data_IF_358442075937
#
_entry.id   IF_358442075937
#
_cell.length_a   1.000
_cell.length_b   1.000
_cell.length_c   1.000
_cell.angle_alpha   90.00
_cell.angle_beta   90.00
_cell.angle_gamma   90.00
#
_symmetry.space_group_name_H-M   'P 1'
#
loop_
_entity.id
_entity.type
_entity.pdbx_description
1 polymer ?
#
# COMPACT_ATOMS: atom_id res chain seq x y z
N UNK A 1 18.21 0.89 10.15
CA UNK A 1 17.50 -0.62 9.78
C UNK A 1 15.87 0.00 9.97
N UNK A 2 14.90 -0.44 8.95
CA UNK A 2 13.63 -0.27 9.34
C UNK A 2 12.57 -1.70 10.03
N UNK A 3 12.41 -1.18 10.49
CA UNK A 3 11.41 -2.27 12.09
C UNK A 3 10.02 -2.44 11.07
N UNK A 4 10.13 -4.10 11.24
CA UNK A 4 9.14 -4.85 10.56
C UNK A 4 7.92 -4.51 11.93
N UNK A 5 6.74 -3.66 10.58
CA UNK A 5 5.63 -3.56 11.39
C UNK A 5 5.21 -5.31 11.61
N UNK A 6 4.12 -5.19 12.61
CA UNK A 6 3.23 -6.57 13.26
C UNK A 6 2.15 -6.09 12.90
N UNK A 7 1.11 -7.51 12.66
CA UNK A 7 -0.04 -7.05 12.71
C UNK A 7 -1.19 -7.12 13.99
N UNK A 8 -1.89 -6.38 13.99
CA UNK A 8 -2.19 -6.02 15.20
C UNK A 8 -1.52 -4.35 15.90
N UNK A 9 -0.65 -4.28 15.37
CA UNK A 9 0.19 -2.88 15.72
C UNK A 9 -0.97 -1.88 15.38
N UNK A 10 -0.65 -0.59 16.25
CA UNK A 10 -0.94 0.76 15.82
C UNK A 10 0.18 1.42 15.86
N UNK A 11 0.28 1.68 14.43
CA UNK A 11 1.26 2.86 13.69
C UNK A 11 0.53 4.24 14.05
N UNK A 12 1.30 5.43 14.52
CA UNK A 12 0.77 6.57 14.10
C UNK A 12 1.53 7.71 13.12
N UNK A 13 0.83 8.07 12.35
CA UNK A 13 1.04 9.18 11.23
C UNK A 13 1.27 10.00 11.57
N UNK A 14 1.38 11.43 10.07
CA UNK A 14 1.32 12.54 10.75
C UNK A 14 -0.10 12.75 10.74
N UNK A 15 -1.50 12.10 10.41
CA UNK A 15 -2.70 12.82 9.79
C UNK A 15 -3.33 12.12 10.75
N UNK A 16 -3.30 10.51 10.77
CA UNK A 16 -4.08 9.30 11.54
C UNK A 16 -3.32 8.56 11.92
N UNK A 17 -3.94 7.44 12.80
CA UNK A 17 -3.41 6.29 13.53
C UNK A 17 -3.58 5.19 12.41
N UNK A 18 -3.07 4.03 12.55
CA UNK A 18 -3.25 3.14 11.29
C UNK A 18 -2.70 1.98 12.21
N UNK A 19 -4.03 1.08 12.04
CA UNK A 19 -4.09 -0.72 12.59
C UNK A 19 -3.45 -1.57 11.55
N UNK A 20 -2.16 -2.43 11.76
CA UNK A 20 -2.01 -3.08 10.76
C UNK A 20 -2.70 -4.14 10.58
N UNK A 21 -3.49 -4.68 9.34
CA UNK A 21 -4.20 -5.93 9.45
C UNK A 21 -3.46 -7.08 8.76
N UNK A 22 -2.88 -6.68 7.98
CA UNK A 22 -2.67 -7.94 6.94
C UNK A 22 -0.86 -7.52 6.29
N UNK A 23 -0.07 -8.60 6.04
CA UNK A 23 0.95 -8.42 5.52
C UNK A 23 0.36 -9.20 3.97
N UNK A 24 0.79 -7.61 3.29
CA UNK A 24 0.62 -8.05 1.64
C UNK A 24 2.41 -8.94 0.91
N UNK A 25 2.97 -8.12 1.58
CA UNK A 25 4.93 -8.50 1.23
C UNK A 25 5.63 -8.28 2.03
N UNK A 26 6.74 -8.46 1.86
CA UNK A 26 7.82 -8.42 3.29
C UNK A 26 8.01 -7.25 3.75
N UNK A 27 7.42 -6.00 2.84
CA UNK A 27 7.70 -4.30 3.17
C UNK A 27 6.25 -3.83 3.19
N UNK A 28 5.33 -4.25 2.59
CA UNK A 28 4.19 -3.94 2.53
C UNK A 28 2.70 -4.69 3.45
N UNK A 29 1.83 -3.59 3.59
CA UNK A 29 0.91 -4.12 4.79
C UNK A 29 0.08 -3.38 4.25
N UNK A 30 -1.42 -4.43 4.51
CA UNK A 30 -2.76 -3.72 4.51
C UNK A 30 -2.89 -3.15 6.21
N UNK A 31 -3.61 -1.86 5.97
CA UNK A 31 -3.84 -1.29 7.59
C UNK A 31 -5.02 -0.42 7.59
N UNK A 32 -6.08 -0.60 8.53
CA UNK A 32 -7.14 0.09 8.71
C UNK A 32 -7.06 1.49 9.26
N UNK A 33 -7.55 2.43 8.64
CA UNK A 33 -7.96 3.94 9.72
C UNK A 33 -8.72 3.87 10.57
N UNK A 34 -8.54 5.28 11.62
CA UNK A 34 -9.47 4.93 12.51
C UNK A 34 -11.04 5.10 12.15
N UNK A 35 -10.89 5.65 11.26
CA UNK A 35 -12.59 5.86 9.95
C UNK A 35 -12.61 4.20 9.43
N UNK A 36 -12.11 3.24 9.75
CA UNK A 36 -12.06 1.74 8.78
C UNK A 36 -12.15 1.85 7.27
N UNK A 37 -11.63 2.78 6.62
CA UNK A 37 -10.59 3.49 5.26
C UNK A 37 -9.17 1.96 5.28
N UNK A 38 -9.28 1.19 4.17
CA UNK A 38 -8.25 0.62 3.85
C UNK A 38 -7.12 1.30 3.49
N UNK A 39 -5.98 1.49 3.80
CA UNK A 39 -4.89 1.60 3.44
C UNK A 39 -3.47 1.13 3.29
N UNK A 40 -2.51 1.43 2.44
CA UNK A 40 -1.77 0.31 2.42
C UNK A 40 -0.15 1.09 2.99
N UNK A 41 0.51 0.12 3.91
CA UNK A 41 1.44 0.68 4.82
C UNK A 41 3.00 0.33 3.97
N UNK A 42 3.82 0.79 3.64
CA UNK A 42 4.87 0.22 2.90
C UNK A 42 5.88 0.81 4.11
N UNK A 43 7.01 -0.20 4.08
CA UNK A 43 8.06 0.24 4.95
C UNK A 43 9.44 -0.26 4.17
N UNK A 44 10.45 0.51 4.40
CA UNK A 44 11.67 0.39 3.90
C UNK A 44 13.04 1.52 4.47
N UNK A 45 14.00 1.22 4.28
CA UNK A 45 14.75 2.04 4.65
C UNK A 45 14.72 3.42 4.24
N UNK A 46 14.88 4.73 5.57
CA UNK A 46 14.56 5.94 5.16
C UNK A 46 15.03 6.92 3.99
N UNK A 47 16.13 6.59 3.32
CA UNK A 47 16.46 6.64 1.98
C UNK A 47 16.00 6.81 0.73
N UNK A 48 14.84 5.69 0.91
CA UNK A 48 14.55 5.18 -0.24
C UNK A 48 12.90 5.54 -0.10
N UNK A 49 12.29 5.62 1.63
CA UNK A 49 11.17 6.00 1.36
C UNK A 49 11.01 7.61 0.96
N UNK A 50 12.19 8.61 1.14
CA UNK A 50 12.09 9.99 0.82
C UNK A 50 12.36 9.96 -0.50
N UNK A 51 12.98 8.95 -1.05
CA UNK A 51 12.85 9.31 -2.86
C UNK A 51 11.59 8.57 -3.32
N UNK A 52 10.93 7.37 -2.72
CA UNK A 52 9.84 7.43 -3.03
C UNK A 52 8.66 8.39 -3.06
N UNK A 53 8.67 9.09 -1.46
CA UNK A 53 7.83 10.05 -1.27
C UNK A 53 7.61 11.31 -2.63
N UNK A 54 9.06 11.78 -2.68
CA UNK A 54 9.36 12.49 -3.62
C UNK A 54 8.91 12.32 -5.04
N UNK A 55 9.04 11.13 -5.76
CA UNK A 55 8.33 10.70 -6.59
C UNK A 55 6.97 11.02 -6.55
N UNK A 56 6.37 10.31 -5.95
CA UNK A 56 4.84 10.05 -5.32
C UNK A 56 4.20 11.27 -5.62
N UNK A 57 4.83 12.18 -4.97
CA UNK A 57 4.65 14.29 -4.75
C UNK A 57 4.55 14.51 -6.36
N UNK A 58 5.41 14.10 -6.84
CA UNK A 58 6.06 14.30 -8.75
C UNK A 58 4.45 13.91 -9.44
N UNK A 59 3.80 12.78 -9.25
CA UNK A 59 3.14 11.90 -9.95
C UNK A 59 1.91 11.91 -9.08
N UNK A 60 1.42 13.03 -8.28
CA UNK A 60 0.21 12.99 -7.32
C UNK A 60 -0.79 14.04 -8.54
N UNK A 61 -1.93 12.98 -8.54
CA UNK A 61 -3.22 12.70 -9.07
C UNK A 61 -3.50 11.77 -10.50
N UNK A 62 -2.52 11.42 -10.70
CA UNK A 62 -2.80 10.25 -11.66
C UNK A 62 -3.58 8.66 -10.93
N UNK A 63 -4.53 8.42 -11.25
CA UNK A 63 -5.59 7.60 -11.01
C UNK A 63 -5.15 6.29 -11.11
N UNK A 64 -4.23 6.11 -11.74
CA UNK A 64 -3.53 4.74 -12.06
C UNK A 64 -2.28 4.28 -10.63
N UNK A 65 -2.30 5.40 -9.77
CA UNK A 65 -1.03 5.40 -9.30
C UNK A 65 -1.33 5.81 -8.19
N UNK A 66 -0.97 4.78 -6.84
CA UNK A 66 -1.41 4.72 -5.34
C UNK A 66 -0.80 6.17 -5.23
N UNK A 67 -2.07 6.93 -4.50
CA UNK A 67 -2.13 8.00 -3.94
C UNK A 67 -1.10 8.30 -2.66
N UNK A 68 0.07 8.81 -2.08
CA UNK A 68 0.23 9.64 -1.22
C UNK A 68 -1.02 10.35 0.11
N UNK A 69 -1.31 9.11 1.00
CA UNK A 69 -1.70 10.30 2.21
C UNK A 69 -1.40 10.44 3.17
N UNK A 70 0.01 9.47 3.76
CA UNK A 70 0.15 10.20 4.99
C UNK A 70 1.48 9.24 5.08
N UNK A 71 2.71 9.66 6.07
CA UNK A 71 3.69 8.95 6.66
C UNK A 71 3.96 9.32 8.16
N UNK A 72 4.73 7.82 8.47
CA UNK A 72 5.10 8.15 9.88
C UNK A 72 6.76 8.91 10.33
N UNK A 73 6.99 9.45 11.43
CA UNK A 73 8.17 10.34 11.80
C UNK A 73 8.97 8.94 12.93
N UNK A 74 8.27 8.22 13.49
CA UNK A 74 8.57 7.53 14.65
C UNK A 74 9.70 6.06 13.98
N UNK A 75 8.39 5.65 13.67
CA UNK A 75 9.19 4.33 12.40
C UNK A 75 8.66 4.81 10.46
N UNK A 76 9.60 4.81 10.07
CA UNK A 76 9.82 5.01 8.90
C UNK A 76 8.75 4.37 8.24
N UNK A 77 7.89 5.09 7.57
CA UNK A 77 6.48 4.36 6.53
C UNK A 77 5.95 5.19 5.74
N UNK A 78 5.53 4.70 4.69
CA UNK A 78 4.27 5.32 3.88
C UNK A 78 3.12 4.57 3.96
N UNK A 79 2.11 6.04 4.10
CA UNK A 79 1.04 5.80 3.92
C UNK A 79 -0.04 5.98 2.59
N UNK A 80 0.12 4.76 1.36
CA UNK A 80 -0.68 5.29 0.56
C UNK A 80 -2.03 4.49 0.13
N UNK A 81 -2.84 4.92 -0.99
CA UNK A 81 -4.32 4.31 -0.87
C UNK A 81 -4.11 3.16 -1.52
N UNK A 82 -5.29 2.48 -0.56
CA UNK A 82 -5.92 1.02 -1.41
C UNK A 82 -6.24 1.26 -2.69
N UNK A 83 -5.78 0.10 -3.53
CA UNK A 83 -6.65 0.25 -4.90
C UNK A 83 -7.22 -1.06 -4.50
N UNK A 84 -9.22 -0.79 -4.67
CA UNK A 84 -9.43 -2.00 -4.95
C UNK A 84 -9.54 -2.75 -6.14
N UNK A 85 -9.57 -4.19 -6.00
CA UNK A 85 -9.34 -5.18 -6.97
C UNK A 85 -10.17 -4.62 -8.41
N UNK A 86 -10.90 -4.09 -8.65
CA UNK A 86 -11.32 -3.76 -9.50
C UNK A 86 -11.16 -3.46 -10.34
N UNK A 87 -9.61 -2.07 -10.38
CA UNK A 87 -8.92 -1.31 -11.42
C UNK A 87 -8.36 -2.17 -12.44
N UNK A 88 -7.96 -3.30 -12.52
CA UNK A 88 -7.36 -4.25 -13.05
C UNK A 88 -8.58 -5.32 -13.88
N UNK A 89 -9.40 -4.70 -14.54
CA UNK A 89 -10.62 -5.53 -15.23
C UNK A 89 -9.38 -6.19 -16.61
N UNK A 90 -8.96 -7.38 -16.25
CA UNK A 90 -8.51 -7.96 -17.00
C UNK A 90 -9.26 -8.09 -18.51
N UNK A 91 -8.77 -7.61 -19.89
CA UNK A 91 -10.18 -7.70 -20.96
C UNK A 91 -9.66 -9.50 -21.25
N UNK A 92 -10.75 -10.05 -20.18
CA UNK A 92 -10.33 -11.67 -20.33
C UNK A 92 -12.36 -11.92 -20.08
N UNK A 93 -12.89 -11.81 -21.48
CA UNK A 93 -13.50 -12.76 -22.24
C UNK A 93 -15.12 -13.29 -20.76
N UNK A 94 -15.75 -12.48 -21.74
CA UNK A 94 -17.33 -13.14 -21.99
C UNK A 94 -17.91 -14.41 -21.25
N UNK A 95 -18.81 -14.50 -20.20
CA UNK A 95 -19.55 -15.46 -19.79
C UNK A 95 -19.56 -15.88 -18.44
N UNK A 96 -20.67 -15.92 -18.14
CA UNK A 96 -21.21 -16.54 -16.53
C UNK A 96 -20.99 -17.69 -15.63
N UNK A 97 -20.30 -18.41 -14.89
CA UNK A 97 -20.15 -19.43 -14.27
C UNK A 97 -18.77 -19.40 -13.28
N UNK A 98 -19.35 -19.23 -11.64
CA UNK A 98 -19.24 -20.08 -10.61
C UNK A 98 -18.17 -19.72 -9.98
N UNK A 99 -17.65 -19.77 -8.84
CA UNK A 99 -17.08 -20.04 -7.89
C UNK A 99 -15.46 -19.72 -7.46
N UNK A 100 -15.55 -18.87 -6.71
CA UNK A 100 -13.77 -19.13 -6.06
C UNK A 100 -12.65 -19.41 -6.57
N UNK A 101 -12.04 -18.78 -6.46
CA UNK A 101 -10.62 -18.98 -6.12
C UNK A 101 -9.35 -17.68 -5.90
N UNK A 102 -8.56 -17.90 -5.02
CA UNK A 102 -7.00 -17.28 -4.56
C UNK A 102 -6.41 -16.78 -5.78
N UNK A 103 -6.08 -15.65 -5.80
CA UNK A 103 -4.93 -15.07 -6.67
C UNK A 103 -4.54 -13.60 -5.99
N UNK A 104 -3.15 -13.84 -6.17
CA UNK A 104 -2.57 -12.73 -5.08
C UNK A 104 -1.95 -11.55 -6.24
N UNK A 105 -2.32 -10.67 -5.84
CA UNK A 105 -1.92 -9.06 -6.60
C UNK A 105 -0.25 -8.76 -5.93
N UNK A 106 0.53 -9.40 -6.21
CA UNK A 106 1.99 -9.23 -5.94
C UNK A 106 2.30 -8.28 -7.06
N UNK A 107 1.96 -8.07 -8.25
CA UNK A 107 2.28 -7.22 -9.25
C UNK A 107 2.49 -5.62 -9.57
N UNK A 108 3.08 -5.01 -8.91
CA UNK A 108 3.36 -3.83 -9.50
C UNK A 108 4.69 -2.79 -9.06
N UNK A 109 5.76 -3.66 -7.68
CA UNK A 109 6.73 -2.93 -7.08
C UNK A 109 7.97 -3.12 -8.18
N UNK A 110 7.85 -4.46 -9.57
CA UNK A 110 9.27 -5.26 -9.74
C UNK A 110 9.75 -3.93 -10.73
N UNK A 111 9.87 -2.74 -10.93
CA UNK A 111 9.68 -1.58 -12.02
C UNK A 111 10.57 -0.97 -11.70
N UNK A 112 11.03 -0.52 -10.44
CA UNK A 112 12.08 0.54 -9.94
C UNK A 112 13.26 0.28 -9.09
N UNK A 113 14.17 -1.05 -10.04
CA UNK A 113 15.33 -1.45 -9.24
C UNK A 113 16.28 -1.74 -10.48
N UNK A 114 16.53 -0.44 -10.96
CA UNK A 114 18.23 0.13 -11.47
C UNK A 114 18.66 1.00 -10.94
#
# INVERSE_FOLDING_TARGET
MALPLRTGQMVKGVRDVYVVAQKLHDQVRRASTTAQKQVVLKCAPESRLQREKEILQEVSGDVFIRQLIDCGKETPFLVLQHFESGALKSPSETSPGVSSTVYGSDYLFRSLSA
#
